data_IF_411213105175
#
_entry.id   IF_411213105175
#
_cell.length_a   1.000
_cell.length_b   1.000
_cell.length_c   1.000
_cell.angle_alpha   90.00
_cell.angle_beta   90.00
_cell.angle_gamma   90.00
#
_symmetry.space_group_name_H-M   'P 1'
#
loop_
_entity.id
_entity.type
_entity.pdbx_description
1 polymer ?
#
# COMPACT_ATOMS: atom_id res chain seq x y z
N UNK A 1 -7.68 -17.01 -3.26
CA UNK A 1 -7.29 -15.43 -2.32
C UNK A 1 -7.48 -15.79 -0.58
N UNK A 2 -6.07 -15.85 -0.24
CA UNK A 2 -5.74 -16.75 0.88
C UNK A 2 -6.25 -16.15 2.16
N UNK A 3 -7.21 -14.91 2.35
CA UNK A 3 -7.94 -14.32 2.79
C UNK A 3 -9.41 -14.65 3.19
N UNK A 4 -10.15 -14.47 1.98
CA UNK A 4 -11.21 -14.77 1.96
C UNK A 4 -11.91 -15.96 1.23
N UNK A 5 -10.75 -16.85 0.97
CA UNK A 5 -10.82 -18.18 0.18
C UNK A 5 -11.68 -18.62 -1.39
N UNK A 6 -11.81 -16.74 -1.90
CA UNK A 6 -12.43 -17.15 -3.14
C UNK A 6 -11.41 -16.70 -3.91
N UNK A 7 -12.02 -17.32 -4.99
CA UNK A 7 -11.79 -17.40 -6.64
C UNK A 7 -11.65 -15.56 -6.78
N UNK A 8 -10.73 -14.87 -7.17
CA UNK A 8 -10.32 -13.21 -7.50
C UNK A 8 -11.16 -12.85 -8.46
N UNK A 9 -10.98 -13.90 -9.69
CA UNK A 9 -11.28 -13.43 -10.74
C UNK A 9 -13.01 -13.58 -11.16
N UNK A 10 -13.57 -14.23 -10.20
CA UNK A 10 -15.31 -14.77 -10.26
C UNK A 10 -15.80 -14.03 -9.25
N UNK A 11 -14.93 -12.95 -8.66
CA UNK A 11 -15.92 -11.79 -8.14
C UNK A 11 -16.93 -10.70 -8.64
N UNK A 12 -17.86 -10.38 -7.81
CA UNK A 12 -18.68 -9.43 -8.74
C UNK A 12 -18.72 -8.42 -7.51
N UNK A 13 -18.55 -7.23 -8.12
CA UNK A 13 -18.89 -6.48 -9.15
C UNK A 13 -17.29 -6.72 -10.01
N UNK A 14 -17.33 -7.14 -11.61
CA UNK A 14 -16.03 -6.78 -12.14
C UNK A 14 -14.79 -6.32 -11.57
N UNK A 15 -15.14 -4.98 -10.89
CA UNK A 15 -14.19 -3.99 -9.99
C UNK A 15 -13.56 -4.31 -9.00
N UNK A 16 -14.33 -5.24 -8.56
CA UNK A 16 -13.35 -5.92 -7.58
C UNK A 16 -12.34 -7.39 -8.04
N UNK A 17 -12.52 -7.66 -9.17
CA UNK A 17 -11.23 -8.47 -9.82
C UNK A 17 -9.76 -7.95 -9.60
N UNK A 18 -9.48 -7.89 -8.39
CA UNK A 18 -7.70 -7.02 -9.07
C UNK A 18 -7.22 -8.06 -7.60
N UNK A 19 -5.87 -8.33 -8.49
CA UNK A 19 -4.95 -8.74 -6.81
C UNK A 19 -4.00 -7.78 -6.17
N UNK A 20 -3.93 -8.07 -5.04
CA UNK A 20 -2.81 -7.02 -4.35
C UNK A 20 -1.66 -7.70 -4.28
N UNK A 21 -1.05 -7.46 -5.04
CA UNK A 21 0.86 -8.05 -5.09
C UNK A 21 1.59 -7.60 -4.04
N UNK A 22 1.89 -8.39 -3.06
CA UNK A 22 2.89 -8.16 -1.95
C UNK A 22 4.56 -8.47 -2.92
N UNK A 23 5.62 -7.04 -2.18
CA UNK A 23 7.26 -7.30 -3.11
C UNK A 23 7.56 -8.67 -2.71
N UNK A 24 7.95 -9.39 -1.83
CA UNK A 24 9.03 -10.35 -1.12
C UNK A 24 7.95 -11.77 -1.13
N UNK A 25 6.99 -11.89 -1.42
CA UNK A 25 6.08 -13.12 -1.96
C UNK A 25 5.62 -13.65 -2.73
N UNK A 26 4.87 -14.97 -3.20
CA UNK A 26 4.24 -14.77 -4.49
C UNK A 26 3.02 -15.35 -3.93
N UNK A 27 2.22 -14.97 -2.53
CA UNK A 27 0.64 -15.04 -2.10
C UNK A 27 -0.91 -14.83 -2.84
N UNK A 28 -1.65 -15.08 -2.75
CA UNK A 28 -2.73 -14.43 -3.97
C UNK A 28 -3.41 -13.63 -2.99
N UNK A 29 -4.05 -12.70 -2.89
CA UNK A 29 -4.86 -11.59 -2.01
C UNK A 29 -5.79 -10.66 -3.05
N UNK A 30 -6.78 -10.70 -2.57
CA UNK A 30 -7.91 -9.90 -3.53
C UNK A 30 -7.26 -8.24 -2.91
N UNK A 31 -7.41 -7.36 -3.69
CA UNK A 31 -7.22 -6.06 -3.11
C UNK A 31 -8.13 -5.45 -2.52
N UNK A 32 -9.26 -5.81 -1.95
CA UNK A 32 -10.30 -5.31 -0.72
C UNK A 32 -9.38 -6.37 0.33
N UNK A 33 -9.22 -7.80 -0.09
CA UNK A 33 -9.28 -8.13 1.43
C UNK A 33 -7.14 -7.99 1.85
N UNK A 34 -6.49 -7.72 0.96
CA UNK A 34 -5.46 -7.19 2.05
C UNK A 34 -5.52 -5.65 2.48
N UNK A 35 -5.92 -4.67 1.88
CA UNK A 35 -6.34 -3.07 2.33
C UNK A 35 -7.53 -3.61 3.51
N UNK A 36 -8.16 -4.72 4.00
CA UNK A 36 -8.41 -4.33 5.06
C UNK A 36 -7.70 -5.28 6.13
N UNK A 37 -7.18 -6.01 5.86
CA UNK A 37 -5.76 -6.61 6.25
C UNK A 37 -5.01 -5.37 7.01
N UNK A 38 -4.49 -4.90 6.17
CA UNK A 38 -3.26 -3.54 6.34
C UNK A 38 -4.44 -2.76 7.29
N UNK A 39 -5.54 -2.28 7.27
CA UNK A 39 -6.47 -1.61 8.17
C UNK A 39 -6.64 -1.60 9.55
N UNK A 40 -6.75 -3.27 9.41
CA UNK A 40 -7.04 -3.87 10.76
C UNK A 40 -6.40 -3.11 12.04
N UNK A 41 -7.00 -2.88 13.10
CA UNK A 41 -6.40 -2.11 14.20
C UNK A 41 -6.39 -3.43 15.29
N UNK A 42 -6.78 -4.65 14.86
CA UNK A 42 -7.07 -6.15 16.11
C UNK A 42 -5.44 -6.66 16.37
N UNK A 43 -4.42 -6.12 15.17
CA UNK A 43 -3.36 -6.65 14.73
C UNK A 43 -1.84 -5.82 15.78
N UNK A 44 -0.49 -6.06 15.79
CA UNK A 44 0.38 -5.02 15.75
C UNK A 44 0.66 -4.19 14.28
N UNK A 45 1.41 -3.39 13.77
CA UNK A 45 2.03 -2.82 13.33
C UNK A 45 2.74 -3.85 12.28
N UNK A 46 3.42 -4.45 12.70
CA UNK A 46 4.62 -5.76 12.12
C UNK A 46 3.48 -6.53 11.14
N UNK A 47 2.33 -7.20 12.10
CA UNK A 47 1.86 -7.99 11.74
C UNK A 47 0.83 -7.58 10.54
N UNK A 48 0.10 -6.60 10.21
CA UNK A 48 -0.35 -5.72 9.55
C UNK A 48 0.24 -5.69 8.43
N UNK A 49 1.64 -5.51 8.42
CA UNK A 49 2.42 -5.20 7.19
C UNK A 49 3.18 -6.28 6.83
N UNK A 50 3.02 -7.25 7.19
CA UNK A 50 3.34 -8.81 7.12
C UNK A 50 2.40 -9.29 6.09
N UNK A 51 3.13 -10.37 5.17
CA UNK A 51 2.23 -11.41 4.62
C UNK A 51 1.05 -12.62 5.03
N UNK A 52 -0.50 -12.50 5.15
CA UNK A 52 -1.07 -13.02 6.29
C UNK A 52 -0.59 -14.52 5.95
N UNK A 53 0.16 -15.01 5.00
CA UNK A 53 0.40 -16.30 4.67
C UNK A 53 1.61 -16.89 5.28
N UNK A 54 2.51 -16.11 4.63
CA UNK A 54 4.15 -16.59 5.28
C UNK A 54 5.07 -15.88 5.65
N UNK A 55 4.19 -14.68 6.53
CA UNK A 55 5.06 -13.34 7.52
C UNK A 55 5.77 -12.89 7.06
N UNK A 56 6.44 -12.71 5.76
CA UNK A 56 7.06 -12.20 5.15
C UNK A 56 6.94 -10.85 5.47
N UNK A 57 7.45 -9.86 5.84
CA UNK A 57 7.36 -8.30 5.80
C UNK A 57 7.27 -7.69 4.44
N UNK A 58 6.49 -6.70 4.42
CA UNK A 58 5.96 -6.24 2.61
C UNK A 58 5.45 -5.02 3.07
N UNK A 59 6.15 -4.18 2.77
CA UNK A 59 5.27 -2.41 3.36
C UNK A 59 4.52 -1.86 2.19
N UNK A 60 4.56 -2.70 1.00
CA UNK A 60 4.21 -2.28 -0.09
C UNK A 60 2.76 -3.49 -0.57
N UNK A 61 1.43 -2.80 -1.30
CA UNK A 61 0.87 -3.63 -2.01
C UNK A 61 0.55 -3.14 -3.53
N UNK A 62 0.85 -3.68 -4.39
CA UNK A 62 1.05 -3.19 -5.85
C UNK A 62 -0.88 -3.78 -6.36
N UNK A 63 -1.63 -2.83 -6.62
CA UNK A 63 -2.89 -3.10 -7.16
C UNK A 63 -2.53 -3.82 -8.88
N UNK A 64 -3.08 -4.49 -8.89
CA UNK A 64 -2.86 -5.45 -10.59
C UNK A 64 -4.08 -6.15 -10.93
N UNK A 65 -4.45 -5.84 -12.49
CA UNK A 65 -5.83 -6.70 -12.65
C UNK A 65 -5.40 -8.53 -13.09
N UNK A 66 -3.70 -8.37 -13.23
CA UNK A 66 -3.31 -10.05 -13.33
C UNK A 66 -2.25 -10.19 -12.41
N UNK A 67 -2.48 -11.58 -11.81
CA UNK A 67 -1.59 -12.33 -11.18
C UNK A 67 -0.28 -12.80 -11.72
N UNK A 68 1.35 -12.14 -10.92
CA UNK A 68 2.51 -12.20 -11.44
C UNK A 68 3.16 -13.02 -10.04
N UNK A 69 3.97 -13.87 -10.26
CA UNK A 69 4.64 -15.07 -9.41
C UNK A 69 6.16 -14.02 -9.18
N UNK A 70 6.76 -14.86 -8.59
CA UNK A 70 8.36 -14.38 -8.05
C UNK A 70 9.39 -14.26 -9.24
N UNK A 71 9.76 -12.93 -9.87
CA UNK A 71 10.45 -13.07 -10.90
C UNK A 71 10.24 -11.22 -11.91
N UNK A 72 11.18 -11.16 -12.42
CA UNK A 72 11.40 -10.07 -12.99
C UNK A 72 9.97 -8.87 -13.55
N UNK A 73 8.61 -9.69 -13.99
CA UNK A 73 7.72 -9.38 -14.60
C UNK A 73 7.18 -8.83 -13.20
N UNK A 74 6.95 -9.69 -11.98
CA UNK A 74 6.54 -8.44 -10.50
C UNK A 74 7.57 -7.57 -10.45
N UNK A 75 8.57 -7.46 -10.49
CA UNK A 75 9.78 -6.27 -9.94
C UNK A 75 9.50 -5.46 -11.10
N UNK A 76 8.99 -5.33 -12.34
CA UNK A 76 8.52 -5.03 -13.36
C UNK A 76 7.28 -4.00 -12.79
N UNK A 77 6.17 -4.90 -12.67
CA UNK A 77 4.57 -3.70 -12.55
C UNK A 77 5.42 -3.40 -10.81
N UNK A 78 5.43 -3.60 -10.17
CA UNK A 78 5.80 -3.26 -9.34
C UNK A 78 6.69 -1.48 -9.38
N UNK A 79 7.71 -1.48 -9.90
CA UNK A 79 8.51 -0.59 -10.23
C UNK A 79 7.22 0.70 -11.18
N UNK A 80 6.93 -0.11 -12.53
CA UNK A 80 5.94 0.62 -13.49
C UNK A 80 4.53 1.23 -12.38
N UNK A 81 4.12 0.41 -11.56
CA UNK A 81 3.26 1.07 -10.63
C UNK A 81 3.56 2.21 -9.57
N UNK A 82 4.86 1.94 -9.41
CA UNK A 82 5.21 3.34 -8.24
C UNK A 82 5.58 4.35 -9.47
N UNK A 83 6.44 4.57 -10.58
CA UNK A 83 6.37 5.41 -11.31
C UNK A 83 5.39 6.27 -11.98
N UNK A 84 4.41 5.46 -12.32
CA UNK A 84 2.83 5.65 -12.73
C UNK A 84 1.93 6.57 -11.63
N UNK A 85 2.54 6.48 -10.63
CA UNK A 85 2.19 6.95 -9.31
C UNK A 85 2.99 8.12 -8.72
N UNK A 86 3.92 8.06 -9.24
CA UNK A 86 4.97 9.24 -8.97
C UNK A 86 4.48 10.17 -10.05
N UNK A 87 3.77 10.27 -10.85
CA UNK A 87 3.08 11.49 -11.95
C UNK A 87 1.72 11.65 -11.42
N UNK A 88 1.44 10.98 -10.48
CA UNK A 88 -0.31 11.09 -9.78
C UNK A 88 -0.20 12.91 -8.51
N UNK A 89 -0.73 13.61 -8.70
CA UNK A 89 -1.04 14.12 -7.51
C UNK A 89 -1.34 13.76 -6.16
N UNK A 90 -0.30 13.64 -5.00
CA UNK A 90 -0.23 13.44 -4.23
C UNK A 90 -2.31 13.78 -3.35
N UNK A 91 -3.01 13.38 -2.90
CA UNK A 91 -4.30 13.33 -2.24
C UNK A 91 -4.50 14.23 -1.30
N UNK A 92 -3.94 14.03 -0.17
CA UNK A 92 -3.54 14.24 1.13
C UNK A 92 -2.76 16.05 1.25
N UNK A 93 -1.99 16.18 -0.17
CA UNK A 93 -0.87 17.55 0.04
C UNK A 93 -1.65 18.91 -0.58
N UNK A 94 -2.53 18.09 -1.85
CA UNK A 94 -3.50 19.26 -2.10
C UNK A 94 -2.69 20.67 -2.56
N UNK A 95 -1.72 20.58 -3.32
CA UNK A 95 -1.35 21.68 -3.94
C UNK A 95 -0.44 22.58 -3.12
N UNK A 96 0.02 22.21 -1.45
CA UNK A 96 0.34 22.69 -0.38
C UNK A 96 -0.52 23.26 0.69
N UNK A 97 -1.98 22.85 0.33
CA UNK A 97 -3.11 23.32 1.49
C UNK A 97 -2.91 21.83 2.47
N UNK A 98 -2.67 20.94 2.29
CA UNK A 98 -2.32 19.97 3.16
C UNK A 98 -1.17 19.38 3.34
N UNK A 99 -1.48 18.61 4.56
CA UNK A 99 -0.42 18.08 5.07
C UNK A 99 -0.48 16.30 4.27
N UNK A 100 0.61 15.79 3.84
CA UNK A 100 0.63 14.68 3.96
C UNK A 100 1.31 13.77 4.54
N UNK A 101 0.80 12.89 5.27
CA UNK A 101 1.03 12.11 6.34
C UNK A 101 1.86 10.82 6.26
N UNK A 102 2.58 10.66 4.67
CA UNK A 102 3.57 9.78 4.68
C UNK A 102 5.21 10.87 4.34
N UNK A 103 4.91 12.40 4.43
CA UNK A 103 6.41 12.74 3.87
C UNK A 103 6.94 12.39 2.94
N UNK A 104 8.27 12.36 3.19
CA UNK A 104 9.15 11.94 1.83
C UNK A 104 9.20 10.88 1.38
N UNK A 105 8.27 9.84 2.13
CA UNK A 105 7.95 8.20 1.27
C UNK A 105 6.44 7.99 0.86
N UNK A 106 5.66 9.12 0.60
CA UNK A 106 4.68 9.19 -0.21
C UNK A 106 5.47 9.04 -1.77
N UNK A 107 5.19 8.16 -2.49
CA UNK A 107 5.14 7.93 -4.03
C UNK A 107 4.18 8.70 -4.51
N UNK A 108 3.16 9.45 -4.34
CA UNK A 108 2.62 10.72 -5.35
C UNK A 108 3.22 11.82 -5.29
N UNK A 109 3.09 12.60 -6.70
CA UNK A 109 3.49 14.00 -6.78
C UNK A 109 3.04 14.95 -5.80
N UNK A 110 3.99 15.25 -5.59
CA UNK A 110 3.56 16.66 -4.71
C UNK A 110 4.42 18.30 -5.36
N UNK A 111 3.42 18.28 -5.64
CA UNK A 111 3.39 19.86 -6.55
C UNK A 111 2.76 21.04 -5.99
N UNK A 112 3.34 22.01 -5.82
CA UNK A 112 2.62 23.56 -5.66
C UNK A 112 1.47 24.02 -6.66
N UNK A 113 0.75 24.81 -6.56
CA UNK A 113 -0.23 25.28 -7.89
C UNK A 113 0.68 26.47 -8.56
N UNK A 114 2.11 26.81 -8.39
CA UNK A 114 2.85 27.03 -9.72
C UNK A 114 3.83 26.02 -10.36
N UNK A 115 3.15 24.61 -10.03
CA UNK A 115 3.93 23.35 -11.10
C UNK A 115 5.07 23.26 -10.41
N UNK A 116 6.08 23.81 -9.19
CA UNK A 116 7.19 23.53 -8.42
C UNK A 116 6.87 22.34 -7.66
N UNK A 117 7.88 21.36 -7.63
CA UNK A 117 7.66 20.10 -6.67
C UNK A 117 8.22 20.48 -5.34
N UNK A 118 7.33 19.94 -4.42
CA UNK A 118 7.32 20.37 -2.65
C UNK A 118 9.05 19.58 -2.33
N UNK A 119 9.70 19.94 -2.10
CA UNK A 119 10.68 19.34 -0.94
C UNK A 119 10.06 18.89 0.18
N UNK A 120 9.61 17.42 0.32
CA UNK A 120 8.98 16.97 1.78
C UNK A 120 9.98 16.73 2.77
N UNK A 121 9.52 16.92 3.98
CA UNK A 121 10.62 16.31 5.10
C UNK A 121 10.68 14.61 5.41
N UNK A 122 12.10 14.42 5.84
CA UNK A 122 12.27 13.41 6.25
C UNK A 122 10.69 12.18 6.41
N UNK A 123 11.21 10.81 5.98
CA UNK A 123 9.80 10.29 6.94
C UNK A 123 9.53 10.19 8.07
N UNK A 124 8.28 10.21 8.36
CA UNK A 124 8.57 10.19 9.92
C UNK A 124 7.73 9.29 10.28
N UNK A 125 8.25 8.12 11.49
CA UNK A 125 7.50 7.52 11.88
C UNK A 125 5.63 7.89 12.56
N UNK A 126 4.48 6.88 11.73
CA UNK A 126 3.34 7.15 11.45
C UNK A 126 2.78 6.50 13.20
N UNK A 127 1.74 7.09 14.05
CA UNK A 127 0.84 7.05 15.20
C UNK A 127 0.15 6.82 14.63
N UNK A 128 -0.15 5.62 15.17
CA UNK A 128 -1.36 4.69 15.29
C UNK A 128 -2.50 4.55 16.58
N UNK A 129 -3.60 4.42 17.32
CA UNK A 129 -4.68 3.86 17.90
C UNK A 129 -4.27 2.44 17.76
N UNK A 130 -4.22 1.83 18.62
CA UNK A 130 -4.53 0.54 18.74
C UNK A 130 -5.85 0.00 19.39
N UNK A 131 -6.41 -1.35 19.19
CA UNK A 131 -7.75 -1.34 19.35
C UNK A 131 -7.98 -1.05 20.87
N UNK A 132 -6.59 -0.90 21.70
CA UNK A 132 -6.62 -0.88 23.59
C UNK A 132 -6.64 1.19 23.75
N UNK A 133 -7.04 1.76 22.82
CA UNK A 133 -6.49 2.82 22.70
C UNK A 133 -5.07 3.25 23.03
N UNK A 134 -4.32 2.56 22.76
CA UNK A 134 -2.93 2.81 23.00
C UNK A 134 -2.49 3.56 21.98
N UNK A 135 -0.98 4.12 22.06
CA UNK A 135 -0.84 4.90 20.83
C UNK A 135 0.63 4.14 20.39
N UNK A 136 0.06 3.36 18.64
CA UNK A 136 1.42 3.01 18.36
C UNK A 136 2.40 3.36 17.76
N UNK A 137 3.75 3.01 17.36
CA UNK A 137 4.31 3.97 16.72
C UNK A 137 4.86 2.42 15.03
N UNK A 138 4.10 3.47 14.24
CA UNK A 138 4.47 2.13 13.07
C UNK A 138 5.96 2.59 12.43
N UNK A 139 6.79 1.88 12.42
CA UNK A 139 8.30 1.86 11.94
C UNK A 139 7.67 1.21 10.93
N UNK A 140 8.90 1.26 9.64
CA UNK A 140 9.17 1.13 8.58
C UNK A 140 9.72 -0.32 8.79
N UNK A 141 9.31 -1.71 7.64
CA UNK A 141 10.07 -3.27 7.76
C UNK A 141 11.49 -2.65 6.66
#
# INVERSE_FOLDING_TARGET
>A
CGICMDIVMDKEPASERRFGILEKCSHVFCLNCIRKWRGSKQFDSKTVRACPECRTPSDFVTPSSFWVDMGAEKDKLIADYKSAMSEKPCRYFQEGRGECPFAGACFYKHTYPDGSKAVMPPPRPRRRQNHNGELEIMERL
#
